data_IF_161044295484
#
_entry.id   IF_161044295484
#
_cell.length_a   1.000
_cell.length_b   1.000
_cell.length_c   1.000
_cell.angle_alpha   90.00
_cell.angle_beta   90.00
_cell.angle_gamma   90.00
#
_symmetry.space_group_name_H-M   'P 1'
#
loop_
_entity.id
_entity.type
_entity.pdbx_description
1 polymer ?
#
# COMPACT_ATOMS: atom_id res chain seq x y z
N UNK A 1 53.19 5.42 24.10
CA UNK A 1 53.08 4.12 25.48
C UNK A 1 52.42 3.39 25.34
N UNK A 2 52.86 1.67 25.34
CA UNK A 2 52.66 0.50 25.05
C UNK A 2 50.47 0.20 25.02
N UNK A 3 51.15 -0.65 23.99
CA UNK A 3 49.95 -1.93 23.92
C UNK A 3 49.40 -2.44 25.31
N UNK A 4 47.99 -2.73 24.61
CA UNK A 4 47.06 -4.21 25.31
C UNK A 4 46.30 -4.37 24.41
N UNK A 5 45.97 -5.57 24.77
CA UNK A 5 45.67 -6.41 23.15
C UNK A 5 44.84 -7.29 23.11
N UNK A 6 44.78 -7.67 21.44
CA UNK A 6 43.81 -8.78 21.10
C UNK A 6 43.89 -9.68 21.74
N UNK A 7 42.32 -9.86 22.31
CA UNK A 7 41.94 -11.34 23.25
C UNK A 7 41.18 -11.71 22.53
N UNK A 8 41.76 -12.87 21.98
CA UNK A 8 41.07 -13.94 20.98
C UNK A 8 40.69 -15.37 21.74
N UNK A 9 39.34 -15.44 22.19
CA UNK A 9 38.61 -16.96 22.27
C UNK A 9 37.77 -16.87 23.47
N UNK A 10 36.49 -17.21 22.65
CA UNK A 10 35.77 -18.55 23.12
C UNK A 10 34.66 -18.40 22.28
N UNK A 11 34.77 -19.33 21.16
CA UNK A 11 33.59 -19.97 20.13
C UNK A 11 32.81 -20.78 21.71
N UNK A 12 31.75 -20.65 22.25
CA UNK A 12 30.66 -21.73 22.80
C UNK A 12 29.35 -21.53 21.64
N UNK A 13 29.77 -22.61 21.11
CA UNK A 13 28.62 -22.97 20.13
C UNK A 13 27.49 -23.39 20.99
N UNK A 14 26.59 -22.41 21.15
CA UNK A 14 25.55 -22.85 22.02
C UNK A 14 24.12 -22.85 20.96
N UNK A 15 23.89 -24.05 20.79
CA UNK A 15 22.80 -24.39 19.86
C UNK A 15 21.36 -24.61 20.38
N UNK A 16 21.15 -23.04 21.10
CA UNK A 16 19.52 -22.40 21.52
C UNK A 16 18.59 -22.10 20.59
N UNK A 17 17.63 -23.10 19.86
CA UNK A 17 16.66 -22.20 19.06
C UNK A 17 15.87 -21.04 19.44
N UNK A 18 15.77 -19.98 18.81
CA UNK A 18 14.93 -18.67 19.52
C UNK A 18 14.65 -18.16 17.72
N UNK A 19 12.85 -18.55 17.64
CA UNK A 19 12.66 -17.62 16.86
C UNK A 19 12.68 -16.62 16.83
N UNK A 20 12.77 -15.56 15.61
CA UNK A 20 12.54 -14.52 15.12
C UNK A 20 11.17 -13.82 15.75
N UNK A 21 11.64 -13.03 16.64
CA UNK A 21 10.98 -12.14 17.42
C UNK A 21 10.90 -10.72 16.40
N UNK A 22 9.88 -10.67 15.32
CA UNK A 22 9.27 -9.48 14.51
C UNK A 22 9.56 -8.32 15.90
N UNK A 23 10.89 -7.17 15.83
CA UNK A 23 10.58 -6.32 16.22
C UNK A 23 9.24 -5.42 15.82
N UNK A 24 8.16 -5.33 16.72
CA UNK A 24 7.00 -4.41 16.55
C UNK A 24 7.35 -2.99 17.00
N UNK A 25 8.38 -2.16 16.27
CA UNK A 25 8.22 -0.67 16.75
C UNK A 25 6.96 -0.32 17.26
N UNK A 26 7.75 0.44 18.42
CA UNK A 26 6.31 1.42 19.18
C UNK A 26 4.73 1.84 18.39
N UNK A 27 4.06 1.32 18.53
CA UNK A 27 2.79 2.38 18.03
C UNK A 27 2.85 3.57 19.00
N UNK A 28 2.09 4.44 18.41
CA UNK A 28 1.77 5.76 18.91
C UNK A 28 1.01 5.07 20.42
N UNK A 29 0.77 4.20 20.79
CA UNK A 29 -0.11 3.65 21.82
C UNK A 29 0.77 2.28 23.01
N UNK A 30 1.48 2.63 24.20
CA UNK A 30 2.14 1.70 25.19
C UNK A 30 1.28 0.64 24.72
N UNK A 31 1.23 -0.76 24.32
CA UNK A 31 0.90 -2.03 24.63
C UNK A 31 0.56 -2.13 26.67
N UNK A 32 -0.29 -2.38 26.79
CA UNK A 32 -0.43 -2.45 28.23
C UNK A 32 -0.41 -3.95 28.27
N UNK A 33 0.68 -4.26 29.19
CA UNK A 33 0.27 -5.69 29.64
C UNK A 33 0.14 -5.65 31.06
N UNK A 34 -1.54 -5.80 31.55
CA UNK A 34 -1.92 -5.91 32.99
C UNK A 34 -2.07 -7.16 33.49
N UNK A 35 -2.49 -7.50 34.97
CA UNK A 35 -2.01 -8.54 35.15
C UNK A 35 -3.39 -9.18 35.40
N UNK A 36 -3.07 -10.83 35.08
CA UNK A 36 -4.37 -11.65 35.14
C UNK A 36 -5.44 -11.57 36.64
N UNK A 37 -6.28 -11.08 36.43
CA UNK A 37 -7.13 -11.27 37.56
C UNK A 37 -8.28 -12.37 37.50
N UNK A 38 -8.84 -13.12 38.11
CA UNK A 38 -9.41 -14.10 37.94
C UNK A 38 -10.78 -14.62 37.74
N UNK A 39 -11.53 -13.18 36.79
CA UNK A 39 -12.94 -12.90 36.77
C UNK A 39 -13.30 -13.43 35.01
N UNK A 40 -14.24 -14.51 34.97
CA UNK A 40 -14.95 -14.62 33.67
C UNK A 40 -15.79 -13.84 33.21
N UNK A 41 -15.34 -12.43 32.80
CA UNK A 41 -15.98 -11.31 32.31
C UNK A 41 -15.42 -10.47 30.91
N UNK A 42 -15.94 -10.81 29.89
CA UNK A 42 -14.97 -10.04 28.82
C UNK A 42 -14.77 -8.51 29.05
N UNK A 43 -13.42 -8.25 29.27
CA UNK A 43 -12.89 -6.68 30.01
C UNK A 43 -13.47 -6.15 28.97
N UNK A 44 -13.68 -4.90 28.63
CA UNK A 44 -13.21 -3.69 27.84
C UNK A 44 -12.12 -3.60 27.46
N UNK A 45 -10.89 -3.94 28.27
CA UNK A 45 -9.69 -3.83 27.98
C UNK A 45 -8.89 -5.17 27.18
N UNK A 46 -9.67 -5.99 27.13
CA UNK A 46 -9.66 -6.98 26.31
C UNK A 46 -9.67 -6.59 24.44
N UNK A 47 -11.04 -6.08 24.24
CA UNK A 47 -11.66 -6.16 22.90
C UNK A 47 -11.02 -4.35 22.50
N UNK A 48 -10.74 -4.02 23.67
CA UNK A 48 -10.00 -2.83 22.63
C UNK A 48 -8.36 -2.91 22.49
N UNK A 49 -7.84 -3.97 23.07
CA UNK A 49 -6.77 -4.49 22.80
C UNK A 49 -6.56 -5.33 21.51
N UNK A 50 -7.52 -5.40 20.99
CA UNK A 50 -7.89 -6.62 20.14
C UNK A 50 -8.05 -5.55 18.96
N UNK A 51 -8.84 -4.40 18.87
CA UNK A 51 -9.10 -3.55 17.95
C UNK A 51 -8.05 -2.59 17.47
N UNK A 52 -7.61 -2.18 18.55
CA UNK A 52 -6.51 -1.42 18.68
C UNK A 52 -5.64 -1.39 17.21
N UNK A 53 -4.54 -2.79 17.21
CA UNK A 53 -3.77 -2.97 16.14
C UNK A 53 -4.40 -2.86 14.53
N UNK A 54 -6.12 -3.06 14.68
CA UNK A 54 -6.88 -3.01 13.27
C UNK A 54 -6.89 -1.77 12.56
N UNK A 55 -7.23 -0.54 13.80
CA UNK A 55 -7.40 0.90 13.37
C UNK A 55 -6.06 0.91 12.96
N UNK A 56 -4.83 1.05 13.75
CA UNK A 56 -3.38 1.55 13.73
C UNK A 56 -2.86 0.81 12.32
N UNK A 57 -3.62 -0.16 11.53
CA UNK A 57 -2.78 -0.78 10.34
C UNK A 57 -4.04 -0.55 8.96
N UNK A 58 -4.70 -0.06 9.20
CA UNK A 58 -6.25 0.63 8.52
C UNK A 58 -5.81 1.36 7.94
N UNK A 59 -6.21 1.12 6.41
CA UNK A 59 -5.38 2.70 5.09
C UNK A 59 -6.51 2.23 4.15
N UNK A 60 -8.17 2.18 4.79
CA UNK A 60 -8.91 2.72 3.58
C UNK A 60 -9.71 3.93 4.09
N UNK A 61 -10.94 4.32 3.51
CA UNK A 61 -11.51 5.26 3.17
C UNK A 61 -12.68 5.57 4.57
N UNK A 62 -13.17 6.89 4.65
CA UNK A 62 -14.15 6.82 5.53
C UNK A 62 -15.97 6.70 4.74
N UNK A 63 -15.93 6.33 3.36
CA UNK A 63 -16.92 5.62 2.92
C UNK A 63 -16.94 4.10 2.93
N UNK A 64 -15.70 3.37 3.29
CA UNK A 64 -15.38 1.94 2.97
C UNK A 64 -16.42 1.30 4.07
N UNK A 65 -16.76 0.13 3.72
CA UNK A 65 -17.59 -0.93 4.78
C UNK A 65 -16.59 -0.86 6.40
N UNK A 66 -15.51 -1.37 6.07
CA UNK A 66 -14.66 -1.52 6.94
C UNK A 66 -14.50 -0.90 8.05
N UNK A 67 -14.64 0.55 7.78
CA UNK A 67 -14.20 1.82 8.17
C UNK A 67 -15.60 1.97 9.18
N UNK A 68 -17.15 2.05 8.34
CA UNK A 68 -18.37 1.86 9.10
C UNK A 68 -18.60 0.66 10.33
N UNK A 69 -17.51 -0.42 9.96
CA UNK A 69 -17.73 -1.34 11.04
C UNK A 69 -16.94 -0.97 11.65
N UNK A 70 -15.88 -0.62 12.19
CA UNK A 70 -15.05 -0.32 12.51
C UNK A 70 -15.20 0.73 13.44
N UNK A 71 -15.82 1.81 13.59
CA UNK A 71 -16.42 3.46 13.60
C UNK A 71 -17.62 2.77 14.48
N UNK A 72 -18.31 1.84 14.01
CA UNK A 72 -19.54 0.82 14.67
C UNK A 72 -19.56 0.60 16.17
N UNK A 73 -18.28 -0.80 15.86
CA UNK A 73 -17.64 -1.51 16.90
C UNK A 73 -16.71 -0.14 18.00
N UNK A 74 -16.08 0.66 17.87
CA UNK A 74 -15.58 1.32 18.54
C UNK A 74 -16.71 2.11 19.64
N UNK A 75 -18.15 2.73 18.51
CA UNK A 75 -19.03 3.77 19.42
C UNK A 75 -19.63 2.64 20.54
N UNK A 76 -19.69 1.04 20.17
CA UNK A 76 -21.00 0.42 20.97
C UNK A 76 -19.94 0.07 22.00
N UNK A 77 -18.83 -0.06 22.00
CA UNK A 77 -17.72 -0.13 23.02
C UNK A 77 -17.51 0.87 24.10
N UNK A 78 -18.32 2.35 23.55
CA UNK A 78 -18.17 3.36 24.21
C UNK A 78 -19.70 3.75 25.21
N UNK A 79 -20.70 2.74 24.43
CA UNK A 79 -21.86 3.01 25.21
C UNK A 79 -22.39 1.83 26.48
N UNK A 80 -21.11 0.61 25.98
CA UNK A 80 -22.16 -0.51 26.82
C UNK A 80 -21.32 -0.68 28.03
N UNK A 81 -20.98 0.49 29.04
CA UNK A 81 -19.95 0.36 30.37
C UNK A 81 -20.47 0.24 31.66
N UNK A 82 -20.83 -0.39 32.35
CA UNK A 82 -21.34 -1.04 33.77
C UNK A 82 -20.62 0.47 34.60
N UNK A 83 -21.31 0.78 35.73
CA UNK A 83 -20.99 1.69 36.55
C UNK A 83 -19.69 1.38 37.69
N UNK A 84 -19.66 0.40 38.03
CA UNK A 84 -18.67 -0.10 39.44
C UNK A 84 -17.18 0.04 38.50
N UNK A 85 -16.82 0.38 37.44
CA UNK A 85 -15.41 0.52 36.49
C UNK A 85 -15.31 1.89 36.03
N UNK A 86 -16.24 2.87 36.97
CA UNK A 86 -15.79 4.34 36.52
C UNK A 86 -14.34 4.87 35.71
N UNK A 87 -13.62 5.29 36.47
CA UNK A 87 -12.28 4.95 36.33
C UNK A 87 -11.79 4.52 34.68
N UNK A 88 -11.47 3.07 34.86
CA UNK A 88 -11.35 2.20 33.95
C UNK A 88 -12.26 1.98 32.58
N UNK A 89 -13.06 2.82 32.69
CA UNK A 89 -14.35 3.54 31.56
C UNK A 89 -13.62 4.82 31.22
N UNK A 90 -13.30 5.50 32.26
CA UNK A 90 -12.67 7.31 31.31
C UNK A 90 -12.01 7.10 30.96
N UNK A 91 -10.81 5.82 31.22
CA UNK A 91 -9.76 5.61 30.48
C UNK A 91 -9.71 4.95 28.77
N UNK A 92 -10.48 4.02 28.98
CA UNK A 92 -11.12 3.59 28.10
C UNK A 92 -11.40 3.93 26.72
N UNK A 93 -12.62 5.52 27.37
CA UNK A 93 -13.67 6.27 26.23
C UNK A 93 -12.26 7.59 25.66
N UNK A 94 -11.09 7.63 26.89
CA UNK A 94 -10.28 8.73 26.12
C UNK A 94 -9.57 8.12 25.09
N UNK A 95 -9.04 6.52 25.04
CA UNK A 95 -8.06 5.91 24.08
C UNK A 95 -9.34 5.84 23.17
N UNK A 96 -10.39 5.55 22.93
CA UNK A 96 -11.15 5.45 21.63
C UNK A 96 -11.80 6.96 21.08
N UNK A 97 -11.63 7.76 22.05
CA UNK A 97 -11.41 8.97 21.45
C UNK A 97 -10.60 9.21 20.67
N UNK A 98 -9.23 9.34 21.14
CA UNK A 98 -7.80 9.35 20.72
C UNK A 98 -7.75 8.44 19.15
N UNK A 99 -8.16 6.70 19.33
CA UNK A 99 -7.85 6.39 17.88
C UNK A 99 -9.01 7.03 16.85
N UNK A 100 -10.21 7.27 17.38
CA UNK A 100 -11.18 8.25 16.23
C UNK A 100 -10.85 9.36 15.62
N UNK A 101 -9.53 10.15 16.05
CA UNK A 101 -9.15 11.47 16.17
C UNK A 101 -7.92 11.41 15.05
N UNK A 102 -7.38 10.06 15.42
CA UNK A 102 -6.48 9.30 14.55
C UNK A 102 -6.73 9.25 13.24
N UNK A 103 -8.08 8.08 13.56
CA UNK A 103 -8.65 8.01 12.03
C UNK A 103 -8.46 8.65 11.14
N UNK A 104 -9.50 9.77 11.73
CA UNK A 104 -10.19 11.00 11.15
C UNK A 104 -9.45 12.16 10.44
N UNK A 105 -8.01 12.18 11.45
CA UNK A 105 -7.07 13.18 10.78
C UNK A 105 -5.89 11.94 9.98
N UNK A 106 -5.87 10.91 9.97
CA UNK A 106 -5.64 9.77 8.98
C UNK A 106 -6.68 10.12 7.31
N UNK A 107 -7.74 10.24 7.40
CA UNK A 107 -8.49 10.16 6.27
C UNK A 107 -8.71 11.32 6.14
N UNK A 108 -8.69 12.57 6.75
CA UNK A 108 -8.43 13.79 6.23
C UNK A 108 -7.12 14.77 5.43
N UNK A 109 -6.02 13.69 5.88
CA UNK A 109 -5.08 14.15 5.65
C UNK A 109 -4.45 14.44 4.31
N UNK A 110 -3.93 15.71 3.99
CA UNK A 110 -3.31 16.17 2.78
C UNK A 110 -2.77 15.19 1.80
N UNK A 111 -1.73 14.51 2.48
CA UNK A 111 -1.52 13.36 1.77
C UNK A 111 -2.00 12.26 0.95
N UNK A 112 -2.95 11.72 2.37
CA UNK A 112 -3.76 10.83 2.04
C UNK A 112 -5.01 11.04 0.93
N UNK A 113 -5.83 12.26 0.83
CA UNK A 113 -6.20 12.85 -0.54
C UNK A 113 -5.47 12.60 -1.44
N UNK A 114 -3.92 13.38 -1.37
CA UNK A 114 -3.26 13.61 -3.08
C UNK A 114 -2.89 11.74 -3.91
N UNK A 115 -3.18 10.57 -2.34
CA UNK A 115 -2.99 9.59 -2.87
C UNK A 115 -4.11 9.28 -3.58
N UNK A 116 -5.40 9.66 -3.23
CA UNK A 116 -6.62 8.90 -3.78
C UNK A 116 -6.86 9.74 -4.85
N UNK A 117 -6.31 11.08 -5.14
CA UNK A 117 -6.70 11.76 -6.70
C UNK A 117 -6.04 11.19 -7.73
N UNK A 118 -4.35 11.03 -7.14
CA UNK A 118 -3.92 10.12 -8.42
C UNK A 118 -3.98 8.96 -8.74
N UNK A 119 -4.61 8.12 -8.03
CA UNK A 119 -5.46 7.14 -7.82
C UNK A 119 -6.33 7.35 -8.87
N UNK A 120 -7.00 8.11 -8.71
CA UNK A 120 -8.47 8.36 -9.79
C UNK A 120 -8.03 8.82 -10.70
N UNK A 121 -6.71 9.48 -10.87
CA UNK A 121 -6.01 10.65 -12.09
C UNK A 121 -5.58 8.88 -12.93
N UNK A 122 -4.79 7.84 -12.43
CA UNK A 122 -4.60 6.74 -13.19
C UNK A 122 -5.77 6.12 -13.44
N UNK A 123 -6.57 5.90 -12.92
CA UNK A 123 -7.77 5.15 -13.34
C UNK A 123 -8.87 5.75 -14.71
N UNK A 124 -8.43 7.21 -14.88
CA UNK A 124 -9.25 7.81 -15.71
C UNK A 124 -8.54 7.37 -17.00
N UNK A 125 -7.27 7.88 -16.72
CA UNK A 125 -6.09 7.49 -17.84
C UNK A 125 -6.07 5.89 -18.79
N UNK A 126 -6.20 5.31 -17.91
CA UNK A 126 -6.65 4.02 -18.29
C UNK A 126 -8.60 3.22 -18.98
N UNK A 127 -8.99 4.19 -18.06
CA UNK A 127 -10.70 4.60 -18.60
C UNK A 127 -10.66 4.86 -19.96
N UNK A 128 -10.27 5.93 -20.06
CA UNK A 128 -10.04 6.43 -22.14
C UNK A 128 -8.71 5.90 -22.75
N UNK A 129 -7.98 5.31 -22.24
CA UNK A 129 -7.37 5.07 -23.12
C UNK A 129 -6.85 3.30 -23.21
N UNK A 130 -7.38 2.43 -22.34
CA UNK A 130 -7.38 1.14 -22.42
C UNK A 130 -9.05 0.89 -22.57
N UNK A 131 -9.90 1.30 -21.45
CA UNK A 131 -10.97 0.32 -21.14
C UNK A 131 -12.64 1.19 -22.66
N UNK A 132 -12.21 2.33 -22.81
CA UNK A 132 -12.98 3.02 -23.82
C UNK A 132 -13.01 2.24 -25.35
N UNK A 133 -11.65 2.42 -26.24
CA UNK A 133 -11.09 1.79 -27.35
C UNK A 133 -11.97 -0.13 -27.02
N UNK A 134 -11.51 -0.52 -26.29
CA UNK A 134 -11.60 -1.86 -25.91
C UNK A 134 -13.28 -1.98 -26.08
N UNK A 135 -14.28 -1.26 -25.66
CA UNK A 135 -15.78 -1.03 -25.65
C UNK A 135 -16.08 -1.05 -26.83
N UNK A 136 -15.87 -0.13 -27.59
CA UNK A 136 -15.91 0.31 -29.38
C UNK A 136 -15.23 -0.35 -29.89
N UNK A 137 -14.86 -1.56 -29.79
CA UNK A 137 -14.69 -2.91 -30.88
C UNK A 137 -13.49 -2.86 -31.36
N UNK A 138 -12.46 -1.77 -30.85
CA UNK A 138 -11.02 -1.49 -31.76
C UNK A 138 -10.34 -2.63 -31.39
N UNK A 139 -10.65 -3.71 -30.01
CA UNK A 139 -9.64 -4.37 -29.83
C UNK A 139 -9.20 -5.72 -30.24
N UNK A 140 -9.74 -5.99 -31.45
CA UNK A 140 -9.98 -7.10 -32.72
C UNK A 140 -8.11 -8.06 -33.08
N UNK A 141 -7.79 -7.13 -33.09
CA UNK A 141 -6.33 -7.69 -33.90
C UNK A 141 -5.06 -6.22 -33.77
N UNK A 142 -5.64 -5.53 -33.65
CA UNK A 142 -4.24 -4.36 -33.44
C UNK A 142 -4.65 -3.01 -32.61
N UNK A 143 -5.02 -3.16 -31.38
CA UNK A 143 -5.71 -2.26 -30.26
C UNK A 143 -3.78 -1.75 -30.12
N UNK A 144 -2.82 -0.91 -30.55
CA UNK A 144 -1.78 -0.36 -29.95
C UNK A 144 -1.98 0.54 -29.11
N UNK A 145 -1.36 0.42 -27.55
CA UNK A 145 -1.20 1.40 -26.83
C UNK A 145 -0.50 2.48 -27.01
N UNK A 146 -0.73 3.45 -27.17
CA UNK A 146 0.14 4.54 -26.82
C UNK A 146 0.91 4.88 -26.10
N UNK A 147 2.58 5.41 -26.77
CA UNK A 147 3.26 5.47 -25.93
C UNK A 147 2.78 6.86 -24.75
N UNK A 148 2.59 7.66 -25.56
CA UNK A 148 1.79 9.19 -24.44
C UNK A 148 0.77 8.58 -23.28
N UNK A 149 0.44 6.83 -24.07
CA UNK A 149 -0.68 6.64 -22.10
C UNK A 149 0.36 6.11 -20.92
N UNK A 150 1.67 4.98 -21.82
CA UNK A 150 2.70 4.85 -21.09
C UNK A 150 3.00 5.68 -20.52
N UNK A 151 3.55 6.72 -20.64
CA UNK A 151 4.03 7.99 -20.04
C UNK A 151 3.53 8.94 -19.44
N UNK A 152 2.33 9.46 -19.87
CA UNK A 152 1.07 9.72 -18.40
C UNK A 152 0.61 8.84 -17.15
N UNK A 153 0.75 7.65 -17.26
CA UNK A 153 0.92 6.11 -16.60
C UNK A 153 2.27 6.21 -15.40
N UNK A 154 3.21 6.87 -15.94
CA UNK A 154 4.43 6.56 -15.42
C UNK A 154 4.44 8.11 -14.84
N UNK A 155 4.30 9.27 -15.39
CA UNK A 155 4.34 10.42 -14.42
C UNK A 155 3.09 10.00 -13.36
N UNK A 156 2.62 9.92 -13.55
CA UNK A 156 1.46 9.48 -12.34
C UNK A 156 1.96 8.71 -11.34
N UNK A 157 2.92 7.43 -11.52
CA UNK A 157 3.69 6.47 -10.76
C UNK A 157 5.02 7.61 -9.93
N UNK A 158 5.28 8.28 -10.52
CA UNK A 158 6.51 9.27 -10.25
C UNK A 158 5.74 10.25 -9.17
N UNK A 159 4.85 11.00 -9.47
CA UNK A 159 3.84 11.74 -8.61
C UNK A 159 3.60 10.82 -7.24
N UNK A 160 2.86 9.86 -7.50
CA UNK A 160 2.69 9.70 -6.45
C UNK A 160 4.00 8.94 -5.32
N UNK A 161 5.22 8.26 -5.99
CA UNK A 161 6.03 8.43 -5.43
C UNK A 161 6.72 9.19 -4.30
N UNK A 162 6.84 10.26 -4.73
CA UNK A 162 7.01 11.84 -4.13
C UNK A 162 5.82 12.45 -3.00
N UNK A 163 4.88 11.75 -2.81
CA UNK A 163 3.85 12.10 -1.87
C UNK A 163 4.59 11.64 -0.51
N UNK A 164 4.18 12.72 0.75
CA UNK A 164 5.58 12.95 1.60
C UNK A 164 4.55 12.12 2.55
N UNK A 165 4.65 11.20 3.00
CA UNK A 165 4.03 10.56 4.28
C UNK A 165 4.36 10.82 5.32
N UNK A 166 5.78 12.00 5.85
CA UNK A 166 5.94 12.49 7.24
C UNK A 166 6.21 11.04 8.68
N UNK A 167 6.46 9.81 8.00
CA UNK A 167 7.04 9.02 8.65
C UNK A 167 5.48 7.97 9.69
N UNK A 168 4.42 9.07 8.84
CA UNK A 168 3.03 8.07 9.22
C UNK A 168 2.80 6.83 8.62
N UNK A 169 2.48 5.48 9.20
CA UNK A 169 2.60 4.13 8.94
C UNK A 169 1.32 3.97 8.13
N UNK A 170 0.29 4.72 8.22
CA UNK A 170 -0.98 4.91 6.97
C UNK A 170 -0.64 5.15 6.34
N UNK A 171 -0.52 6.44 5.93
CA UNK A 171 0.27 6.95 4.88
C UNK A 171 0.91 6.33 4.12
N UNK A 172 2.09 5.87 4.29
CA UNK A 172 3.20 4.87 3.70
C UNK A 172 3.01 3.60 3.13
N UNK A 173 1.54 2.93 3.98
CA UNK A 173 0.94 1.97 3.23
C UNK A 173 -0.16 2.29 2.27
N UNK A 174 -0.85 3.65 2.72
CA UNK A 174 -1.55 3.54 1.30
C UNK A 174 -0.83 3.85 -0.21
N UNK A 175 -0.11 4.85 0.27
CA UNK A 175 1.12 4.74 -0.91
C UNK A 175 1.75 3.50 -1.68
N UNK A 176 2.32 2.53 -0.93
CA UNK A 176 2.73 1.48 -1.18
C UNK A 176 1.85 0.80 -2.11
N UNK A 177 0.90 0.35 -1.30
CA UNK A 177 -0.02 0.24 -2.09
C UNK A 177 -1.42 0.33 -3.67
N UNK A 178 -1.20 1.86 -3.51
CA UNK A 178 -1.09 2.36 -4.63
C UNK A 178 -0.35 2.43 -5.62
N UNK A 179 0.45 2.40 -5.64
CA UNK A 179 2.34 2.50 -6.20
C UNK A 179 2.10 0.99 -6.19
N UNK A 180 2.49 0.18 -6.27
CA UNK A 180 2.23 -1.39 -6.44
C UNK A 180 0.84 -1.91 -7.48
N UNK A 181 -0.04 -1.03 -7.41
CA UNK A 181 -1.00 -1.25 -8.20
C UNK A 181 -0.66 -0.62 -9.59
N UNK A 182 -0.33 0.96 -9.77
CA UNK A 182 0.01 1.28 -11.20
C UNK A 182 0.76 0.91 -11.52
N UNK A 183 2.08 0.57 -10.76
CA UNK A 183 3.30 -0.19 -11.64
C UNK A 183 3.10 -1.42 -12.41
N UNK A 184 2.15 -1.92 -11.51
CA UNK A 184 1.80 -3.84 -12.18
C UNK A 184 1.15 -3.37 -13.44
N UNK A 185 0.20 -2.02 -13.78
CA UNK A 185 -0.69 -2.21 -14.92
C UNK A 185 0.48 -1.32 -15.79
N UNK A 186 1.49 -0.40 -15.49
CA UNK A 186 2.80 0.11 -16.24
C UNK A 186 3.64 -1.35 -17.00
N UNK A 187 3.31 -2.31 -16.14
CA UNK A 187 4.33 -3.19 -16.95
C UNK A 187 3.30 -4.09 -17.82
N UNK A 188 2.06 -3.69 -17.83
CA UNK A 188 1.00 -4.66 -18.94
C UNK A 188 0.84 -3.27 -20.07
N UNK A 189 1.25 -2.57 -19.71
CA UNK A 189 0.79 -1.40 -20.90
C UNK A 189 2.65 -1.41 -21.56
N UNK A 190 3.40 -1.44 -21.05
CA UNK A 190 5.14 -1.41 -21.86
C UNK A 190 5.13 -2.69 -22.57
N UNK A 191 4.38 -3.91 -22.01
CA UNK A 191 4.43 -4.41 -22.86
C UNK A 191 3.57 -5.25 -24.13
N UNK A 192 2.75 -4.49 -24.10
CA UNK A 192 1.62 -3.70 -25.21
C UNK A 192 1.69 -2.74 -26.10
N UNK A 193 2.14 -2.30 -25.85
CA UNK A 193 3.31 -0.79 -26.36
C UNK A 193 4.10 -1.83 -27.73
N UNK A 194 3.59 -1.98 -28.91
CA UNK A 194 4.48 -3.07 -29.50
C UNK A 194 5.89 -2.23 -29.82
N UNK A 195 7.14 -3.65 -28.93
CA UNK A 195 8.27 -3.32 -29.87
C UNK A 195 8.37 -3.33 -31.36
N UNK A 196 8.75 -2.11 -31.80
CA UNK A 196 9.07 -1.86 -33.14
C UNK A 196 9.73 -3.02 -33.82
N UNK A 197 9.36 -4.25 -33.83
CA UNK A 197 9.87 -4.81 -34.74
C UNK A 197 9.06 -4.21 -36.34
N UNK A 198 10.00 -3.90 -37.00
CA UNK A 198 10.11 -2.74 -38.29
C UNK A 198 8.77 -4.27 -38.76
N UNK A 199 7.72 -4.26 -39.46
CA UNK A 199 7.13 -5.22 -40.77
C UNK A 199 8.39 -5.80 -41.40
N UNK A 200 8.20 -6.74 -41.62
CA UNK A 200 9.00 -7.38 -42.33
C UNK A 200 8.33 -8.14 -43.43
N UNK A 201 8.36 -8.23 -44.82
CA UNK A 201 9.64 -7.35 -45.21
C UNK A 201 9.10 -5.52 -45.17
N UNK A 202 10.75 -5.18 -44.84
CA UNK A 202 10.37 -3.66 -44.97
C UNK A 202 10.33 -3.00 -46.08
N UNK A 203 9.47 -1.80 -46.55
CA UNK A 203 8.94 -1.12 -47.41
C UNK A 203 9.59 -1.09 -48.60
N UNK A 204 9.15 -1.30 -49.77
CA UNK A 204 10.45 -1.64 -51.01
C UNK A 204 10.52 -0.13 -51.89
N UNK A 205 9.66 1.30 -50.90
CA UNK A 205 9.97 2.35 -51.71
C UNK A 205 11.46 2.99 -50.64
N UNK A 206 12.54 2.28 -50.53
CA UNK A 206 13.88 2.32 -49.55
C UNK A 206 14.86 1.88 -50.33
N UNK A 207 15.98 2.64 -50.07
CA UNK A 207 16.88 2.01 -50.77
C UNK A 207 17.50 0.52 -50.92
N UNK A 208 18.01 0.06 -52.66
CA UNK A 208 18.42 -0.65 -52.89
C UNK A 208 19.11 -1.93 -52.00
N UNK A 209 19.43 -1.30 -50.89
CA UNK A 209 19.88 -2.24 -49.46
C UNK A 209 18.74 -3.05 -48.69
N UNK A 210 17.85 -2.50 -48.58
CA UNK A 210 16.48 -2.82 -47.58
C UNK A 210 15.80 -3.59 -48.55
N UNK A 211 15.92 -3.44 -49.81
CA UNK A 211 15.27 -4.89 -50.84
C UNK A 211 15.68 -5.82 -50.92
N UNK A 212 17.22 -5.51 -51.31
CA UNK A 212 18.35 -6.94 -50.35
C UNK A 212 17.98 -7.79 -49.38
N UNK A 213 17.81 -6.67 -48.53
CA UNK A 213 17.68 -7.43 -46.70
C UNK A 213 15.98 -8.20 -46.68
N UNK A 214 15.38 -7.63 -47.37
CA UNK A 214 13.64 -8.13 -47.71
C UNK A 214 14.06 -10.04 -48.26
N UNK A 215 14.74 -9.81 -49.11
CA UNK A 215 14.84 -10.95 -50.52
C UNK A 215 15.63 -12.12 -49.57
N UNK A 216 16.72 -11.79 -48.71
CA UNK A 216 17.41 -12.73 -47.58
C UNK A 216 15.97 -13.31 -46.58
N UNK A 217 15.33 -12.01 -45.84
CA UNK A 217 14.34 -12.62 -44.72
C UNK A 217 13.33 -13.27 -44.89
N UNK A 218 12.69 -13.41 -46.74
CA UNK A 218 11.45 -14.05 -47.41
C UNK A 218 12.56 -15.50 -47.83
N UNK A 219 13.11 -15.85 -47.83
CA UNK A 219 13.76 -17.33 -47.89
C UNK A 219 13.61 -18.21 -46.77
#
# INVERSE_FOLDING_TARGET
LFRKPFDGGKRTMDHGSQQPQTQQMPGPFPGFAGPQGPYPGQHPSLEIATLGPQVCTYSGLQNDREYKRLERELTRLLLEGRPELQQARKRAAGEVEGLLRYLEGNATHPSRLAIEELTQEAQNLLNEGVVGPFRQGQAQDAFEISEELVEAVQDVAMRMAQVKTGGSVPLRKARYKALTRICAVQEILEGRVRTHMLALPLSDETHEAVQRINQVMAQ
#
